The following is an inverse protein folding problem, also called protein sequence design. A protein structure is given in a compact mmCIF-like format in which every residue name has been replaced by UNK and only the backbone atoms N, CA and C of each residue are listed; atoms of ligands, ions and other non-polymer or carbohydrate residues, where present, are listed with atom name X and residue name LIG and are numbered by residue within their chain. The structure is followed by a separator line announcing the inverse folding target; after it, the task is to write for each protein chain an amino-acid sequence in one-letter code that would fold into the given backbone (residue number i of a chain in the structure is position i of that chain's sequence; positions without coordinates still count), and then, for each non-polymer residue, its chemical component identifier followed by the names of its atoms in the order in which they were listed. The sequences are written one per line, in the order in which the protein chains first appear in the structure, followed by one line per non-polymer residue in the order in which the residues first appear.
data_IF_332356247998
#
_entry.id   IF_332356247998
#
_cell.length_a   1.000
_cell.length_b   1.000
_cell.length_c   1.000
_cell.angle_alpha   90.00
_cell.angle_beta   90.00
_cell.angle_gamma   90.00
#
_symmetry.space_group_name_H-M   'P 1'
#
loop_
_entity.id
_entity.type
_entity.pdbx_description
1 polymer ?
#
# COMPACT_ATOMS: atom_id res chain seq x y z
N UNK A 1 4.45 -53.32 -3.70
CA UNK A 1 5.46 -52.14 -3.09
C UNK A 1 5.13 -50.94 -4.22
N UNK A 2 4.92 -49.24 -2.97
CA UNK A 2 5.47 -48.42 -3.44
C UNK A 2 3.92 -47.89 -4.07
N UNK A 3 3.17 -46.83 -3.70
CA UNK A 3 3.14 -46.16 -3.58
C UNK A 3 2.95 -44.85 -4.72
N UNK A 4 1.85 -44.29 -4.68
CA UNK A 4 2.08 -42.75 -4.70
C UNK A 4 0.24 -42.37 -4.08
N UNK A 5 -0.49 -42.02 -3.05
CA UNK A 5 -1.63 -41.50 -2.82
C UNK A 5 -1.86 -40.30 -3.49
N UNK A 6 -2.95 -40.17 -4.49
CA UNK A 6 -3.73 -39.00 -4.66
C UNK A 6 -3.53 -37.26 -3.77
N UNK A 7 -3.15 -36.51 -4.71
CA UNK A 7 -2.57 -35.20 -4.49
C UNK A 7 -3.75 -35.08 -3.69
N UNK A 8 -3.15 -34.65 -2.42
CA UNK A 8 -4.04 -33.61 -1.07
C UNK A 8 -3.85 -32.55 -1.93
N UNK A 9 -5.07 -31.99 -2.21
CA UNK A 9 -5.12 -30.12 -2.06
C UNK A 9 -5.14 -29.58 -0.86
N UNK A 10 -3.85 -29.28 -0.24
CA UNK A 10 -3.82 -28.60 0.29
C UNK A 10 -4.78 -27.16 0.55
N UNK A 11 -5.74 -27.45 1.88
CA UNK A 11 -6.73 -26.57 1.52
C UNK A 11 -5.47 -25.38 2.30
N UNK A 12 -5.48 -24.60 1.33
CA UNK A 12 -4.60 -23.32 2.30
C UNK A 12 -5.59 -22.20 2.86
N UNK A 13 -5.75 -22.44 4.07
CA UNK A 13 -7.00 -21.94 5.10
C UNK A 13 -6.38 -20.42 5.19
N UNK A 14 -6.02 -19.56 4.31
CA UNK A 14 -5.81 -18.19 4.27
C UNK A 14 -6.07 -17.48 3.90
N UNK A 15 -6.20 -16.65 3.64
CA UNK A 15 -6.68 -15.41 3.04
C UNK A 15 -6.03 -15.12 1.48
N UNK A 16 -6.04 -15.71 0.70
CA UNK A 16 -5.75 -15.24 -0.62
C UNK A 16 -5.63 -13.94 -1.27
N UNK A 17 -4.65 -13.48 -1.21
CA UNK A 17 -4.70 -11.91 -2.14
C UNK A 17 -4.75 -12.18 -3.53
N UNK A 18 -5.75 -11.43 -4.51
CA UNK A 18 -5.16 -11.59 -5.39
C UNK A 18 -3.57 -11.51 -6.39
N UNK A 19 -3.14 -11.80 -7.44
CA UNK A 19 -2.38 -10.67 -8.10
C UNK A 19 -1.76 -9.59 -7.96
N UNK A 20 -3.24 -9.19 -9.09
CA UNK A 20 -3.42 -7.65 -9.00
C UNK A 20 -3.13 -6.47 -7.65
N UNK A 21 -3.76 -7.35 -6.76
CA UNK A 21 -4.43 -6.65 -5.68
C UNK A 21 -2.77 -6.24 -4.74
N UNK A 22 -1.84 -7.76 -5.01
CA UNK A 22 -0.83 -7.48 -4.55
C UNK A 22 0.24 -6.63 -5.10
N UNK A 23 -0.11 -6.25 -6.60
CA UNK A 23 0.83 -5.83 -7.51
C UNK A 23 0.61 -4.22 -7.24
N UNK A 24 -0.72 -3.64 -6.67
CA UNK A 24 -1.22 -2.32 -6.43
C UNK A 24 -0.85 -1.86 -5.38
N UNK A 25 -0.69 -2.97 -4.29
CA UNK A 25 -0.08 -2.80 -3.29
C UNK A 25 1.59 -2.54 -2.85
N UNK A 26 2.05 -2.81 -3.69
CA UNK A 26 3.25 -2.82 -4.06
C UNK A 26 3.48 -1.78 -4.15
N UNK A 27 2.99 -1.37 -5.81
CA UNK A 27 3.12 0.60 -6.60
C UNK A 27 2.69 1.62 -5.70
N UNK A 28 1.58 1.41 -4.91
CA UNK A 28 1.76 2.06 -3.79
C UNK A 28 2.77 1.91 -2.64
N UNK A 29 3.12 0.84 -2.06
CA UNK A 29 4.09 1.35 -1.06
C UNK A 29 5.57 2.09 -1.62
N UNK A 30 5.78 1.43 -3.10
CA UNK A 30 7.32 2.30 -4.01
C UNK A 30 7.12 3.31 -4.14
N UNK A 31 5.66 3.97 -4.36
CA UNK A 31 4.94 5.48 -4.21
C UNK A 31 5.12 6.30 -3.04
N UNK A 32 4.81 5.36 -2.08
CA UNK A 32 4.93 6.21 -0.24
C UNK A 32 6.54 6.25 0.08
N UNK A 33 7.15 5.29 -0.47
CA UNK A 33 8.96 5.37 -0.28
C UNK A 33 9.61 6.69 -1.33
N UNK A 34 9.15 6.45 -2.18
CA UNK A 34 9.52 8.18 -3.14
C UNK A 34 9.14 9.04 -2.44
N UNK A 35 8.01 9.51 -1.89
CA UNK A 35 7.59 10.58 -1.83
C UNK A 35 8.42 10.65 -0.10
N UNK A 36 8.12 9.78 0.49
CA UNK A 36 9.25 10.18 2.03
C UNK A 36 10.72 10.07 1.56
N UNK A 37 11.09 9.85 0.97
CA UNK A 37 12.69 10.11 -0.04
C UNK A 37 12.89 11.61 -0.61
N UNK A 38 11.54 12.00 -0.91
CA UNK A 38 11.25 13.45 -1.57
C UNK A 38 10.98 14.57 -0.18
N UNK A 39 10.25 14.24 0.31
CA UNK A 39 9.91 15.08 1.55
C UNK A 39 11.26 14.84 2.64
N UNK A 40 11.90 13.70 2.80
CA UNK A 40 13.18 14.23 3.60
C UNK A 40 14.03 14.92 3.49
N UNK A 41 14.67 15.71 4.81
CA UNK A 41 15.41 16.70 4.45
C UNK A 41 17.11 16.27 3.94
N UNK A 42 17.60 17.00 2.61
CA UNK A 42 18.44 16.39 2.10
C UNK A 42 19.66 17.08 2.60
N UNK A 43 19.53 18.05 3.37
CA UNK A 43 20.42 18.82 4.24
C UNK A 43 20.48 19.45 5.44
N UNK A 44 21.22 19.07 6.29
CA UNK A 44 20.85 19.92 7.60
C UNK A 44 20.39 21.26 7.58
N UNK A 45 20.62 22.13 6.74
CA UNK A 45 19.80 23.69 6.49
C UNK A 45 18.26 23.48 6.24
N UNK A 46 18.22 22.32 5.28
CA UNK A 46 16.86 22.21 5.67
C UNK A 46 15.38 21.95 6.67
N UNK A 47 16.19 21.52 7.66
CA UNK A 47 15.86 21.37 9.17
C UNK A 47 15.68 23.00 9.61
N UNK A 48 16.45 23.73 9.16
CA UNK A 48 16.22 24.80 9.82
C UNK A 48 15.15 25.77 10.00
N UNK A 49 14.64 26.48 10.74
CA UNK A 49 13.37 27.01 11.07
C UNK A 49 13.09 27.82 9.81
N UNK A 50 14.14 28.23 9.70
CA UNK A 50 13.90 29.56 7.95
C UNK A 50 13.86 29.02 6.89
N UNK A 51 13.80 27.04 6.58
CA UNK A 51 13.42 26.70 5.93
C UNK A 51 12.22 25.77 5.76
N UNK A 52 11.48 26.07 6.86
CA UNK A 52 9.58 25.34 6.73
C UNK A 52 9.10 25.82 5.59
N UNK A 53 8.79 24.65 4.73
CA UNK A 53 7.81 25.20 3.75
C UNK A 53 6.67 25.27 4.61
N UNK A 54 6.20 26.63 4.07
CA UNK A 54 4.73 27.45 4.65
C UNK A 54 3.72 26.88 3.92
N UNK A 55 3.45 25.33 4.48
CA UNK A 55 1.90 24.34 3.92
C UNK A 55 1.34 25.11 5.11
N UNK A 56 -0.36 25.37 4.75
CA UNK A 56 -1.43 26.18 4.89
C UNK A 56 -2.04 24.37 5.12
N UNK A 57 -2.37 24.53 6.68
CA UNK A 57 -2.91 23.62 7.07
C UNK A 57 -3.64 22.67 6.27
N UNK A 58 -4.88 23.54 5.33
CA UNK A 58 -5.94 23.26 4.68
C UNK A 58 -5.03 22.51 3.21
N UNK A 59 -4.19 22.61 2.88
CA UNK A 59 -3.52 21.97 1.60
C UNK A 59 -2.69 20.53 2.46
N UNK A 60 -2.49 20.25 3.88
CA UNK A 60 -2.09 18.92 4.38
C UNK A 60 -3.46 18.57 4.84
N UNK A 61 -4.54 18.85 4.67
CA UNK A 61 -6.05 18.02 4.86
C UNK A 61 -6.12 17.58 3.50
N UNK A 62 -5.75 18.45 2.73
CA UNK A 62 -6.33 17.90 1.64
C UNK A 62 -4.94 16.49 0.82
N UNK A 63 -4.22 17.00 0.97
CA UNK A 63 -2.82 15.70 0.69
C UNK A 63 -3.25 14.55 1.47
N UNK A 64 -3.90 14.70 2.76
CA UNK A 64 -4.30 13.64 3.54
C UNK A 64 -5.64 12.78 3.26
N UNK A 65 -6.94 13.76 2.51
CA UNK A 65 -7.76 13.00 2.23
C UNK A 65 -7.56 12.07 1.05
N UNK A 66 -6.84 13.25 0.06
CA UNK A 66 -6.15 12.49 -1.22
C UNK A 66 -5.56 11.03 -1.37
N UNK A 67 -4.90 10.75 -0.28
CA UNK A 67 -4.15 9.70 -0.05
C UNK A 67 -4.90 8.87 0.94
N UNK A 68 -6.02 8.99 1.69
CA UNK A 68 -6.90 8.37 2.20
C UNK A 68 -7.96 7.56 1.22
N UNK A 69 -8.10 8.35 0.00
CA UNK A 69 -9.46 7.93 -1.23
C UNK A 69 -8.56 6.80 -2.05
N UNK A 70 -7.05 6.93 -2.19
CA UNK A 70 -6.74 6.13 -2.75
C UNK A 70 -6.32 5.13 -2.15
N UNK A 71 -5.78 4.59 -0.90
CA UNK A 71 -6.15 3.52 -0.04
C UNK A 71 -7.66 2.76 -0.03
N UNK A 72 -8.36 3.79 -0.10
CA UNK A 72 -9.74 3.26 -0.13
C UNK A 72 -10.02 2.37 -1.28
N UNK A 73 -9.51 3.16 -2.67
CA UNK A 73 -9.79 2.65 -3.64
C UNK A 73 -9.24 0.96 -3.68
N UNK A 74 -8.02 1.14 -2.97
CA UNK A 74 -7.15 -0.46 -3.34
C UNK A 74 -7.54 -0.88 -2.20
N UNK A 75 -8.39 -0.81 -1.12
CA UNK A 75 -9.10 -2.04 -0.56
C UNK A 75 -10.19 -2.18 -1.01
N UNK A 76 -11.00 -1.50 -1.63
CA UNK A 76 -12.18 -1.73 -3.01
C UNK A 76 -11.90 -3.01 -4.01
N UNK A 77 -10.77 -2.44 -4.02
CA UNK A 77 -10.49 -3.49 -5.38
C UNK A 77 -9.92 -4.62 -4.58
N UNK A 78 -9.62 -4.78 -4.04
CA UNK A 78 -8.78 -6.13 -2.66
C UNK A 78 -10.16 -6.46 -2.68
N UNK A 79 -11.47 -6.06 -1.96
CA UNK A 79 -12.37 -6.76 -1.25
C UNK A 79 -13.42 -7.32 -2.12
N UNK A 80 -12.97 -7.89 -3.24
CA UNK A 80 -13.50 -8.71 -4.00
C UNK A 80 -13.41 -10.11 -4.67
N UNK A 81 -12.09 -10.55 -3.43
CA UNK A 81 -12.29 -12.14 -3.77
C UNK A 81 -13.30 -12.59 -3.13
N UNK A 82 -14.12 -12.99 -4.34
CA UNK A 82 -15.52 -13.50 -4.41
C UNK A 82 -15.52 -14.64 -2.90
N UNK A 83 -16.84 -14.81 -2.19
CA UNK A 83 -17.38 -15.91 -1.22
C UNK A 83 -17.89 -16.92 -2.41
N UNK A 84 -17.17 -18.03 -1.83
CA UNK A 84 -17.32 -19.06 -2.77
C UNK A 84 -18.67 -19.96 -2.79
N UNK A 85 -19.34 -20.51 -3.53
CA UNK A 85 -20.95 -21.49 -3.06
C UNK A 85 -19.73 -22.69 -2.14
#
# INVERSE_FOLDING_TARGET
MSKLPTGATTQTTGYLLPEDAYRTLEQVRDRLDLLARLAAPRAAQEDAPEAELPLRIAALAQCFEELADQLDRGLRAARWSKPLP
#
